data_IF_467578905640
#
_entry.id   IF_467578905640
#
_cell.length_a   1.000
_cell.length_b   1.000
_cell.length_c   1.000
_cell.angle_alpha   90.00
_cell.angle_beta   90.00
_cell.angle_gamma   90.00
#
_symmetry.space_group_name_H-M   'P 1'
#
loop_
_entity.id
_entity.type
_entity.pdbx_description
1 polymer ?
#
# COMPACT_ATOMS: atom_id res chain seq x y z
N UNK A 1 35.81 12.84 -0.92
CA UNK A 1 34.67 13.57 -0.50
C UNK A 1 34.07 14.15 -1.75
N UNK A 2 34.38 15.04 -2.75
CA UNK A 2 34.30 15.30 -4.03
C UNK A 2 34.12 14.18 -4.64
N UNK A 3 34.92 13.50 -4.63
CA UNK A 3 34.17 11.86 -5.51
C UNK A 3 33.26 11.16 -5.48
N UNK A 4 33.09 10.89 -3.93
CA UNK A 4 31.76 10.23 -3.15
C UNK A 4 30.44 10.82 -3.62
N UNK A 5 30.87 12.21 -3.38
CA UNK A 5 29.64 13.30 -3.46
C UNK A 5 29.05 13.17 -5.62
N UNK A 6 30.09 13.39 -6.62
CA UNK A 6 29.60 13.30 -7.86
C UNK A 6 29.45 11.66 -8.16
N UNK A 7 29.42 10.33 -7.27
CA UNK A 7 29.49 9.32 -7.57
C UNK A 7 27.59 9.25 -7.32
N UNK A 8 27.09 9.77 -5.94
CA UNK A 8 26.47 10.29 -5.10
C UNK A 8 25.23 10.53 -6.28
N UNK A 9 25.52 11.43 -7.25
CA UNK A 9 24.30 12.41 -7.95
C UNK A 9 24.79 11.32 -9.27
N UNK A 10 25.51 11.09 -9.47
CA UNK A 10 25.09 9.82 -11.10
C UNK A 10 24.61 8.72 -10.92
N UNK A 11 24.40 8.53 -9.60
CA UNK A 11 23.57 6.84 -8.76
C UNK A 11 22.70 7.45 -9.15
N UNK A 12 22.13 9.38 -8.52
CA UNK A 12 20.53 9.30 -8.47
C UNK A 12 19.83 9.34 -9.28
N UNK A 13 20.93 10.28 -10.65
CA UNK A 13 20.03 11.22 -11.87
C UNK A 13 20.25 9.14 -12.49
N UNK A 14 20.44 8.49 -12.72
CA UNK A 14 20.57 6.83 -13.11
C UNK A 14 19.29 6.38 -12.54
N UNK A 15 18.62 6.39 -11.27
CA UNK A 15 17.93 5.47 -10.85
C UNK A 15 16.90 6.64 -10.80
N UNK A 16 16.52 7.89 -10.69
CA UNK A 16 15.12 8.41 -10.34
C UNK A 16 15.05 9.43 -11.42
N UNK A 17 15.98 9.74 -12.30
CA UNK A 17 15.55 10.59 -13.55
C UNK A 17 15.84 9.55 -14.82
N UNK A 18 16.22 8.45 -15.08
CA UNK A 18 16.89 8.25 -16.53
C UNK A 18 16.28 6.94 -16.59
N UNK A 19 15.25 6.25 -15.10
CA UNK A 19 14.24 5.34 -15.23
C UNK A 19 12.97 5.29 -15.09
N UNK A 20 12.74 7.21 -14.99
CA UNK A 20 11.32 7.95 -14.93
C UNK A 20 10.72 7.14 -15.86
N UNK A 21 9.74 6.51 -16.00
CA UNK A 21 8.75 6.09 -16.98
C UNK A 21 7.71 6.00 -16.21
N UNK A 22 6.16 6.10 -16.81
CA UNK A 22 4.60 5.97 -16.95
C UNK A 22 4.57 5.22 -15.58
N UNK A 23 5.30 3.78 -15.64
CA UNK A 23 5.23 2.50 -14.57
C UNK A 23 5.72 3.04 -13.35
N UNK A 24 6.45 3.88 -13.43
CA UNK A 24 7.17 3.98 -12.04
C UNK A 24 6.45 5.52 -11.34
N UNK A 25 5.55 5.99 -12.20
CA UNK A 25 4.72 7.13 -11.56
C UNK A 25 3.50 6.31 -10.94
N UNK A 26 3.01 5.10 -11.65
CA UNK A 26 2.06 4.21 -10.91
C UNK A 26 2.39 3.60 -9.89
N UNK A 27 3.14 3.33 -10.10
CA UNK A 27 4.44 2.69 -8.73
C UNK A 27 4.44 3.63 -7.52
N UNK A 28 4.52 4.98 -7.96
CA UNK A 28 4.39 6.27 -6.72
C UNK A 28 3.10 6.70 -6.30
N UNK A 29 2.38 6.29 -7.32
CA UNK A 29 1.01 6.37 -6.93
C UNK A 29 0.55 5.05 -6.08
N UNK A 30 0.61 4.15 -6.29
CA UNK A 30 0.64 2.73 -5.61
C UNK A 30 0.99 2.89 -4.07
N UNK A 31 2.49 3.48 -4.03
CA UNK A 31 3.48 3.34 -3.00
C UNK A 31 2.66 4.41 -2.00
N UNK A 32 1.67 5.85 -2.23
CA UNK A 32 1.37 7.41 -1.88
C UNK A 32 -0.26 6.19 -1.06
N UNK A 33 -0.78 5.70 -2.13
CA UNK A 33 -1.88 4.70 -1.24
C UNK A 33 -1.82 3.89 -0.10
N UNK A 34 -0.18 3.11 -0.37
CA UNK A 34 -0.31 2.42 0.45
C UNK A 34 0.09 2.86 1.78
N UNK A 35 0.86 4.05 1.80
CA UNK A 35 1.38 5.01 3.03
C UNK A 35 0.29 5.52 3.41
N UNK A 36 -1.02 6.02 2.71
CA UNK A 36 -2.11 6.68 3.29
C UNK A 36 -2.83 5.25 4.14
N UNK A 37 -2.48 4.42 4.65
CA UNK A 37 -3.13 3.64 5.19
C UNK A 37 -3.14 3.62 6.52
N UNK A 38 -1.39 3.52 6.80
CA UNK A 38 -0.61 4.01 8.66
C UNK A 38 -1.67 5.73 8.55
N UNK A 39 -1.20 6.86 7.83
CA UNK A 39 -1.84 8.04 7.94
C UNK A 39 -2.92 7.80 8.39
N UNK A 40 -3.92 7.08 8.13
CA UNK A 40 -5.82 7.17 8.41
C UNK A 40 -5.86 6.08 9.29
N UNK A 41 -4.94 4.79 9.50
CA UNK A 41 -4.82 4.52 10.84
C UNK A 41 -4.39 5.51 12.24
N UNK A 42 -3.48 6.28 11.88
CA UNK A 42 -2.78 7.38 13.08
C UNK A 42 -3.88 8.20 13.17
N UNK A 43 -4.63 8.45 12.52
CA UNK A 43 -5.61 9.50 12.67
C UNK A 43 -6.86 9.17 13.37
N UNK A 44 -7.23 8.01 12.96
CA UNK A 44 -8.26 7.15 13.90
C UNK A 44 -7.80 6.87 15.31
N UNK A 45 -6.30 6.51 15.36
CA UNK A 45 -6.11 5.84 16.46
C UNK A 45 -5.39 7.14 17.74
N UNK A 46 -5.12 8.41 17.09
CA UNK A 46 -5.39 9.01 18.31
C UNK A 46 -6.39 10.11 18.54
N UNK A 47 -7.89 9.90 17.50
CA UNK A 47 -8.98 10.29 18.34
C UNK A 47 -9.98 9.16 18.97
N UNK A 48 -9.28 7.91 18.39
CA UNK A 48 -9.85 6.96 19.31
C UNK A 48 -9.06 6.68 20.72
N UNK A 49 -7.80 7.27 21.15
CA UNK A 49 -7.01 7.09 22.42
C UNK A 49 -6.96 5.66 22.63
N UNK A 50 -6.43 5.06 21.67
CA UNK A 50 -5.98 3.90 21.57
C UNK A 50 -5.91 3.28 20.28
N UNK A 51 -5.07 1.95 19.82
CA UNK A 51 -4.60 0.83 18.70
C UNK A 51 -5.77 1.02 18.08
N UNK A 52 -6.20 1.46 16.63
CA UNK A 52 -7.29 1.09 16.18
C UNK A 52 -6.77 0.97 14.82
N UNK A 53 -7.55 -0.04 14.06
CA UNK A 53 -7.34 -0.59 12.44
C UNK A 53 -8.75 -0.11 12.16
N UNK A 54 -8.70 1.79 11.25
CA UNK A 54 -10.05 1.74 10.80
C UNK A 54 -10.28 0.70 9.20
N UNK A 55 -11.25 0.53 9.05
CA UNK A 55 -12.23 -0.16 7.45
C UNK A 55 -11.53 0.15 6.32
N UNK A 56 -10.92 1.54 6.47
CA UNK A 56 -10.37 2.52 5.39
C UNK A 56 -9.04 2.24 4.95
N UNK A 57 -8.30 1.67 6.34
CA UNK A 57 -6.55 1.07 6.41
C UNK A 57 -7.00 -0.51 5.37
N UNK A 58 -8.09 -1.21 5.37
CA UNK A 58 -7.88 -2.47 4.27
C UNK A 58 -8.33 -1.46 3.05
N UNK A 59 -9.13 -0.98 2.55
CA UNK A 59 -9.45 -0.27 1.43
C UNK A 59 -8.40 0.17 0.97
N UNK A 60 -7.15 1.64 1.23
CA UNK A 60 -6.72 1.49 1.03
C UNK A 60 -5.16 0.77 0.63
N UNK A 61 -5.39 -0.52 1.57
CA UNK A 61 -4.42 -1.16 1.43
C UNK A 61 -4.22 -2.52 0.43
N UNK A 62 -6.22 -2.82 0.05
CA UNK A 62 -6.12 -3.21 -1.27
C UNK A 62 -5.97 -3.03 -2.71
N UNK A 63 -6.22 -1.29 -2.70
CA UNK A 63 -6.05 -0.25 -4.02
C UNK A 63 -4.37 -0.34 -3.84
N UNK A 64 -3.70 0.16 -2.69
CA UNK A 64 -2.25 0.35 -2.99
C UNK A 64 -1.45 -0.98 -3.54
N UNK A 65 -2.54 -1.75 -2.65
CA UNK A 65 -1.32 -3.46 -2.92
C UNK A 65 -1.89 -4.01 -4.69
N UNK A 66 -3.07 -3.79 -4.89
CA UNK A 66 -3.47 -4.40 -6.53
C UNK A 66 -3.15 -3.25 -7.20
N UNK A 67 -2.76 -1.66 -7.54
CA UNK A 67 -1.67 -1.34 -8.11
C UNK A 67 -0.02 -1.32 -7.98
N UNK A 68 0.46 -1.85 -7.23
CA UNK A 68 1.67 -2.46 -6.67
C UNK A 68 1.48 -3.96 -7.09
N UNK A 69 0.81 -4.37 -7.44
CA UNK A 69 0.61 -5.84 -7.48
C UNK A 69 0.83 -5.96 -9.51
N UNK A 70 -0.19 -4.70 -10.24
CA UNK A 70 0.12 -4.82 -11.64
C UNK A 70 1.41 -4.25 -11.89
N UNK A 71 2.06 -3.63 -10.93
CA UNK A 71 3.44 -2.95 -10.90
C UNK A 71 3.96 -4.01 -10.78
N UNK A 72 4.35 -5.08 -10.20
CA UNK A 72 5.13 -5.59 -9.79
C UNK A 72 5.18 -6.71 -11.23
N UNK A 73 4.15 -7.08 -12.12
CA UNK A 73 3.41 -8.09 -12.98
C UNK A 73 4.37 -7.52 -14.06
N UNK A 74 4.00 -5.95 -14.48
CA UNK A 74 4.84 -5.70 -15.54
C UNK A 74 6.11 -5.39 -15.25
N UNK A 75 6.98 -5.15 -13.91
CA UNK A 75 8.36 -5.39 -14.22
C UNK A 75 8.67 -6.66 -13.46
N UNK A 76 8.12 -7.92 -13.97
CA UNK A 76 8.30 -9.18 -14.00
C UNK A 76 9.42 -9.46 -12.27
N UNK A 77 8.81 -8.93 -11.75
CA UNK A 77 9.62 -8.78 -10.20
C UNK A 77 8.49 -9.75 -9.33
N UNK A 78 9.31 -11.25 -9.15
CA UNK A 78 8.54 -12.69 -8.82
C UNK A 78 8.59 -12.24 -7.03
N UNK A 79 9.08 -11.44 -6.43
CA UNK A 79 9.23 -11.35 -4.81
C UNK A 79 8.45 -10.71 -4.45
N UNK A 80 8.39 -9.38 -5.33
CA UNK A 80 6.90 -8.17 -5.56
C UNK A 80 5.84 -9.09 -5.38
N UNK A 81 5.50 -9.64 -6.73
CA UNK A 81 4.50 -10.46 -7.07
C UNK A 81 3.84 -11.13 -5.94
N UNK A 82 4.32 -12.24 -5.85
CA UNK A 82 3.80 -13.12 -4.24
C UNK A 82 3.99 -12.42 -3.02
N UNK A 83 4.84 -11.38 -2.68
CA UNK A 83 4.10 -10.71 -1.80
C UNK A 83 2.89 -9.83 -1.61
N UNK A 84 2.74 -9.25 -2.65
CA UNK A 84 1.41 -8.00 -2.94
C UNK A 84 0.43 -9.26 -3.56
N UNK A 85 0.23 -10.46 -3.84
CA UNK A 85 -0.35 -11.25 -4.01
C UNK A 85 -1.16 -12.13 -2.83
N UNK A 86 -0.13 -12.25 -2.64
CA UNK A 86 -0.82 -12.75 -0.74
C UNK A 86 -1.53 -11.27 0.59
N UNK A 87 -0.63 -10.42 0.03
CA UNK A 87 -1.04 -9.29 1.12
C UNK A 87 -2.71 -8.81 0.69
N UNK A 88 -2.81 -9.11 -1.07
CA UNK A 88 -4.46 -9.10 -1.73
C UNK A 88 -5.52 -9.98 -1.13
N UNK A 89 -4.75 -11.32 -1.26
CA UNK A 89 -5.82 -12.31 -0.33
C UNK A 89 -6.43 -11.91 1.05
N UNK A 90 -5.27 -11.56 1.83
CA UNK A 90 -5.15 -11.19 3.26
C UNK A 90 -6.59 -9.86 3.70
N UNK A 91 -6.11 -8.90 2.40
CA UNK A 91 -7.03 -7.60 2.60
C UNK A 91 -8.51 -7.65 2.50
N UNK A 92 -8.79 -9.03 0.86
CA UNK A 92 -10.27 -9.10 0.64
C UNK A 92 -10.78 -9.83 1.95
N UNK A 93 -10.02 -11.20 2.50
CA UNK A 93 -10.40 -11.51 3.54
C UNK A 93 -10.84 -11.40 4.95
N UNK A 94 -10.15 -9.86 5.22
CA UNK A 94 -10.39 -8.92 6.60
C UNK A 94 -11.69 -8.47 6.03
N UNK A 95 -11.76 -7.39 5.05
CA UNK A 95 -12.84 -6.85 4.51
C UNK A 95 -14.02 -7.51 4.39
N UNK A 96 -14.08 -9.03 4.19
CA UNK A 96 -15.25 -10.21 4.53
C UNK A 96 -15.82 -10.16 5.78
N UNK A 97 -14.86 -10.15 6.22
CA UNK A 97 -14.86 -10.31 8.00
C UNK A 97 -15.73 -9.15 8.67
N UNK A 98 -15.35 -8.36 8.48
CA UNK A 98 -15.82 -7.07 9.11
C UNK A 98 -17.34 -6.72 8.38
N UNK A 99 -17.16 -7.22 7.26
CA UNK A 99 -18.88 -7.17 6.63
C UNK A 99 -19.46 -7.97 7.26
N UNK A 100 -19.22 -8.66 7.29
CA UNK A 100 -19.96 -10.42 8.34
C UNK A 100 -20.60 -9.58 9.43
N UNK A 101 -19.62 -9.32 10.21
CA UNK A 101 -19.64 -9.07 11.87
C UNK A 101 -21.05 -7.63 11.64
N UNK A 102 -20.75 -6.65 10.75
CA UNK A 102 -21.75 -5.75 10.59
C UNK A 102 -22.73 -6.07 10.30
N UNK A 103 -23.39 -7.18 9.27
CA UNK A 103 -24.51 -8.22 9.15
C UNK A 103 -25.08 -8.58 10.04
N UNK A 104 -24.30 -9.61 11.13
CA UNK A 104 -24.68 -10.31 12.07
C UNK A 104 -24.85 -9.62 13.35
N UNK A 105 -24.13 -8.30 13.81
CA UNK A 105 -24.96 -7.08 14.61
C UNK A 105 -26.17 -6.30 13.95
N UNK A 106 -26.48 -5.91 13.35
CA UNK A 106 -27.75 -5.61 12.57
C UNK A 106 -28.58 -6.72 12.86
N UNK A 107 -28.54 -8.09 12.12
CA UNK A 107 -29.76 -8.80 12.66
C UNK A 107 -30.12 -9.21 14.02
N UNK A 108 -29.33 -8.84 15.12
CA UNK A 108 -29.67 -9.34 16.42
C UNK A 108 -30.31 -7.83 16.96
N UNK A 109 -30.19 -6.38 16.32
CA UNK A 109 -30.77 -5.65 17.04
C UNK A 109 -32.73 -5.35 16.02
N UNK A 110 -32.95 -6.53 15.08
CA UNK A 110 -34.50 -6.41 15.13
C UNK A 110 -34.85 -7.67 15.71
#
# INVERSE_FOLDING_TARGET
MTEIFASLINWFDAVFIQQFDTWVLIGFLAQACFTMRFVVQWIASERAKRSVVPVAFWFFSLFGGGMLFIYAIQRQDPVFIAGQGMGLIIYIRNLWLIANERKAAMAQTD
#
